data_IF_629618121736
#
_entry.id   IF_629618121736
#
_cell.length_a   1.000
_cell.length_b   1.000
_cell.length_c   1.000
_cell.angle_alpha   90.00
_cell.angle_beta   90.00
_cell.angle_gamma   90.00
#
_symmetry.space_group_name_H-M   'P 1'
#
loop_
_entity.id
_entity.type
_entity.pdbx_description
1 polymer ?
#
# COMPACT_ATOMS: atom_id res chain seq x y z
N UNK A 1 -55.55 -2.19 -67.28
CA UNK A 1 -55.53 -3.89 -68.49
C UNK A 1 -54.06 -4.67 -67.87
N UNK A 2 -54.72 -5.82 -67.62
CA UNK A 2 -53.45 -7.11 -67.46
C UNK A 2 -52.86 -6.89 -66.28
N UNK A 3 -52.96 -7.37 -64.89
CA UNK A 3 -51.96 -8.41 -64.42
C UNK A 3 -51.98 -9.45 -65.23
N UNK A 4 -50.82 -11.06 -64.45
CA UNK A 4 -50.42 -11.29 -63.18
C UNK A 4 -49.14 -11.88 -63.65
N UNK A 5 -48.08 -12.59 -62.71
CA UNK A 5 -47.98 -14.03 -62.41
C UNK A 5 -47.10 -13.90 -61.27
N UNK A 6 -47.72 -14.94 -60.40
CA UNK A 6 -47.24 -15.41 -59.43
C UNK A 6 -46.45 -16.83 -60.04
N UNK A 7 -45.12 -16.62 -59.27
CA UNK A 7 -44.83 -18.23 -58.84
C UNK A 7 -43.49 -17.90 -57.30
N UNK A 8 -42.94 -18.79 -56.94
CA UNK A 8 -43.02 -19.92 -56.48
C UNK A 8 -41.98 -20.12 -55.32
N UNK A 9 -42.16 -20.46 -53.86
CA UNK A 9 -40.93 -20.93 -53.13
C UNK A 9 -41.26 -22.34 -53.64
N UNK A 10 -40.02 -22.59 -52.77
CA UNK A 10 -39.78 -24.09 -52.25
C UNK A 10 -39.50 -23.44 -50.99
N UNK A 11 -39.31 -24.35 -49.78
CA UNK A 11 -39.66 -24.48 -48.51
C UNK A 11 -37.93 -24.83 -47.96
N UNK A 12 -37.91 -24.44 -46.83
CA UNK A 12 -37.65 -25.32 -45.58
C UNK A 12 -36.26 -26.15 -45.57
N UNK A 13 -35.44 -25.40 -45.23
CA UNK A 13 -34.23 -25.68 -43.70
C UNK A 13 -34.55 -25.05 -41.88
N UNK A 14 -35.05 -25.91 -41.28
CA UNK A 14 -35.28 -25.17 -40.46
C UNK A 14 -33.87 -25.84 -39.30
N UNK A 15 -33.32 -25.03 -39.24
CA UNK A 15 -31.90 -24.64 -38.08
C UNK A 15 -32.62 -24.44 -36.88
N UNK A 16 -32.86 -25.13 -35.88
CA UNK A 16 -33.04 -25.39 -34.45
C UNK A 16 -32.21 -24.59 -33.93
N UNK A 17 -32.54 -23.38 -34.06
CA UNK A 17 -32.31 -22.30 -32.50
C UNK A 17 -32.59 -22.96 -31.31
N UNK A 18 -31.34 -23.80 -30.63
CA UNK A 18 -31.62 -23.96 -28.85
C UNK A 18 -31.34 -22.66 -28.01
N UNK A 19 -32.60 -21.66 -27.76
CA UNK A 19 -32.58 -21.01 -26.37
C UNK A 19 -32.39 -21.44 -25.43
N UNK A 20 -30.90 -21.96 -25.34
CA UNK A 20 -30.93 -21.80 -24.05
C UNK A 20 -30.87 -20.78 -23.22
N UNK A 21 -31.49 -20.34 -22.26
CA UNK A 21 -32.08 -19.19 -21.56
C UNK A 21 -31.25 -19.46 -19.82
N UNK A 22 -30.18 -19.56 -19.96
CA UNK A 22 -29.51 -20.05 -19.03
C UNK A 22 -29.07 -18.53 -17.74
N UNK A 23 -30.07 -17.75 -17.72
CA UNK A 23 -29.28 -16.54 -16.62
C UNK A 23 -29.09 -17.31 -15.55
N UNK A 24 -27.97 -18.00 -15.38
CA UNK A 24 -26.97 -17.80 -14.06
C UNK A 24 -26.87 -16.29 -13.92
N UNK A 25 -26.73 -16.26 -12.40
CA UNK A 25 -26.27 -14.92 -11.96
C UNK A 25 -24.75 -15.10 -12.39
N UNK A 26 -24.70 -14.05 -13.15
CA UNK A 26 -23.64 -13.20 -14.12
C UNK A 26 -22.10 -12.85 -12.74
N UNK A 27 -21.92 -13.59 -12.40
CA UNK A 27 -20.70 -13.52 -11.42
C UNK A 27 -19.46 -12.62 -12.21
N UNK A 28 -19.97 -11.25 -11.41
CA UNK A 28 -19.05 -10.07 -12.11
C UNK A 28 -18.07 -9.99 -12.16
N UNK A 29 -17.63 -10.12 -13.35
CA UNK A 29 -16.11 -9.91 -13.96
C UNK A 29 -15.34 -9.36 -12.89
N UNK A 30 -15.61 -8.83 -12.31
CA UNK A 30 -14.74 -7.91 -11.23
C UNK A 30 -14.45 -8.90 -10.21
N UNK A 31 -15.20 -10.28 -10.01
CA UNK A 31 -15.14 -10.91 -8.60
C UNK A 31 -13.88 -11.77 -9.08
N UNK A 32 -14.03 -12.26 -10.27
CA UNK A 32 -12.67 -13.07 -10.87
C UNK A 32 -11.30 -12.25 -11.29
N UNK A 33 -11.24 -10.90 -11.06
CA UNK A 33 -10.29 -10.00 -11.17
C UNK A 33 -9.48 -9.65 -10.15
N UNK A 34 -10.37 -9.22 -8.45
CA UNK A 34 -10.17 -9.26 -7.52
C UNK A 34 -9.69 -10.42 -6.97
N UNK A 35 -9.75 -11.80 -7.35
CA UNK A 35 -9.12 -12.78 -7.22
C UNK A 35 -7.90 -13.34 -7.92
N UNK A 36 -7.49 -12.52 -8.90
CA UNK A 36 -6.12 -12.41 -10.20
C UNK A 36 -5.58 -11.44 -10.02
N UNK A 37 -5.91 -10.42 -9.87
CA UNK A 37 -5.35 -8.79 -9.93
C UNK A 37 -5.01 -8.47 -8.57
N UNK A 38 -4.56 -8.74 -7.55
CA UNK A 38 -4.44 -7.52 -6.45
C UNK A 38 -4.64 -8.08 -5.07
N UNK A 39 -5.88 -8.10 -4.38
CA UNK A 39 -6.00 -8.54 -2.99
C UNK A 39 -5.74 -9.71 -2.64
N UNK A 40 -5.40 -10.63 -3.28
CA UNK A 40 -4.83 -12.11 -3.04
C UNK A 40 -3.53 -12.62 -4.13
N UNK A 41 -3.65 -11.81 -4.92
CA UNK A 41 -2.34 -12.16 -5.80
C UNK A 41 -1.17 -11.48 -5.90
N UNK A 42 0.43 -12.00 -6.19
CA UNK A 42 1.48 -11.72 -6.01
C UNK A 42 1.69 -10.02 -6.82
N UNK A 43 0.37 -9.71 -7.66
CA UNK A 43 0.63 -8.88 -8.76
C UNK A 43 0.14 -7.28 -8.60
N UNK A 44 0.71 -6.32 -8.25
CA UNK A 44 0.12 -5.70 -7.76
C UNK A 44 -0.17 -4.76 -8.81
N UNK A 45 -1.52 -4.41 -8.53
CA UNK A 45 -2.35 -3.62 -9.48
C UNK A 45 -2.94 -1.89 -8.81
N UNK A 46 -2.48 -1.46 -9.51
CA UNK A 46 -2.47 0.21 -9.00
C UNK A 46 -4.40 0.69 -8.93
N UNK A 47 -4.80 0.37 -9.86
CA UNK A 47 -6.21 0.52 -10.19
C UNK A 47 -7.20 -0.17 -9.35
N UNK A 48 -6.62 -1.09 -8.78
CA UNK A 48 -7.95 -1.91 -8.28
C UNK A 48 -7.51 -1.59 -6.59
N UNK A 49 -6.28 -1.45 -6.27
CA UNK A 49 -6.06 -1.16 -4.80
C UNK A 49 -6.26 0.16 -4.47
N UNK A 50 -6.17 1.20 -5.38
CA UNK A 50 -6.43 2.58 -5.09
C UNK A 50 -7.53 3.05 -4.79
N UNK A 51 -7.92 2.96 -3.88
CA UNK A 51 -9.28 3.87 -3.40
C UNK A 51 -9.70 5.14 -3.06
N UNK A 52 -9.93 5.50 -3.96
CA UNK A 52 -10.42 7.20 -3.47
C UNK A 52 -11.69 7.48 -2.78
N UNK A 53 -12.76 6.61 -2.94
CA UNK A 53 -13.56 6.91 -2.07
C UNK A 53 -13.62 6.38 -1.19
N UNK A 54 -14.35 6.46 0.75
CA UNK A 54 -14.91 6.26 1.76
C UNK A 54 -15.50 5.15 2.10
N UNK A 55 -16.66 5.44 1.23
CA UNK A 55 -17.56 4.82 1.09
C UNK A 55 -17.09 3.13 0.56
N UNK A 56 -16.73 3.31 -0.43
CA UNK A 56 -16.49 1.50 -1.07
C UNK A 56 -15.41 1.48 -0.28
N UNK A 57 -14.41 2.12 0.54
CA UNK A 57 -13.59 1.21 1.75
C UNK A 57 -14.44 0.70 2.62
N UNK A 58 -15.50 1.49 2.72
CA UNK A 58 -16.13 0.92 4.16
C UNK A 58 -16.92 -0.33 3.82
N UNK A 59 -17.02 -0.89 2.42
CA UNK A 59 -18.01 -1.79 1.69
C UNK A 59 -17.15 -2.86 1.85
N UNK A 60 -15.83 -2.46 1.78
CA UNK A 60 -14.68 -3.67 1.28
C UNK A 60 -14.85 -4.09 3.00
N UNK A 61 -14.40 -2.98 4.09
CA UNK A 61 -14.16 -3.20 5.59
C UNK A 61 -15.47 -4.28 6.15
N UNK A 62 -16.69 -3.96 5.52
CA UNK A 62 -17.40 -4.88 6.18
C UNK A 62 -17.14 -6.40 5.47
N UNK A 63 -17.13 -6.81 4.05
CA UNK A 63 -16.87 -7.64 3.42
C UNK A 63 -15.74 -8.65 4.48
N UNK A 64 -14.40 -7.77 4.40
CA UNK A 64 -13.88 -8.55 5.30
C UNK A 64 -13.76 -9.05 6.72
N UNK A 65 -14.36 -8.55 7.27
CA UNK A 65 -14.97 -8.85 8.58
C UNK A 65 -16.36 -9.69 8.33
N UNK A 66 -16.93 -9.85 7.80
CA UNK A 66 -17.68 -10.65 7.22
C UNK A 66 -16.89 -11.91 7.17
N UNK A 67 -15.89 -12.66 6.38
CA UNK A 67 -15.30 -13.28 6.32
C UNK A 67 -13.92 -14.15 7.21
N UNK A 68 -14.23 -12.65 8.76
CA UNK A 68 -13.58 -13.11 9.61
C UNK A 68 -12.03 -12.28 10.06
N UNK A 69 -11.72 -11.28 8.93
CA UNK A 69 -10.40 -10.84 8.32
C UNK A 69 -10.19 -9.60 9.70
N UNK A 70 -9.02 -9.61 10.32
CA UNK A 70 -8.87 -8.24 10.95
C UNK A 70 -8.08 -7.15 10.00
N UNK A 71 -8.97 -5.86 10.21
CA UNK A 71 -8.24 -5.11 9.73
C UNK A 71 -7.55 -3.85 10.23
N UNK A 72 -6.00 -4.02 9.81
CA UNK A 72 -5.09 -3.17 9.91
C UNK A 72 -5.38 -1.76 9.33
N UNK A 73 -4.97 -0.73 9.85
CA UNK A 73 -5.17 0.71 9.45
C UNK A 73 -3.56 1.43 9.67
N UNK A 74 -3.15 1.96 8.61
CA UNK A 74 -1.58 2.84 9.19
C UNK A 74 -1.70 4.21 8.50
N UNK A 75 -1.17 5.23 9.03
CA UNK A 75 -1.23 6.22 7.64
C UNK A 75 0.19 7.31 7.82
N UNK A 76 0.46 7.85 7.15
CA UNK A 76 1.82 8.70 6.68
C UNK A 76 1.69 9.55 5.69
N UNK A 77 2.63 10.39 5.73
CA UNK A 77 3.34 11.27 4.21
C UNK A 77 4.14 9.95 2.90
N UNK A 78 4.62 9.19 3.50
CA UNK A 78 5.29 8.16 2.54
C UNK A 78 6.46 8.95 1.33
N UNK A 79 6.91 10.10 1.70
CA UNK A 79 7.23 11.19 0.65
C UNK A 79 8.40 10.54 -0.05
N UNK A 80 9.75 10.41 0.52
CA UNK A 80 10.42 9.41 -0.50
C UNK A 80 10.79 8.11 0.58
N UNK A 81 10.38 7.00 -0.21
CA UNK A 81 10.40 5.80 0.48
C UNK A 81 11.88 5.53 0.60
N UNK A 82 12.14 4.53 1.86
CA UNK A 82 13.08 4.28 1.97
C UNK A 82 12.85 3.12 2.95
N UNK A 83 13.80 1.87 3.28
CA UNK A 83 13.70 0.86 4.13
C UNK A 83 12.89 1.09 5.43
N UNK A 84 13.60 1.84 5.97
CA UNK A 84 12.60 1.77 7.16
C UNK A 84 10.54 2.40 6.72
N UNK A 85 10.03 2.45 5.70
CA UNK A 85 8.80 2.74 5.60
C UNK A 85 8.79 1.21 5.32
N UNK A 86 9.50 0.53 4.65
CA UNK A 86 8.95 -1.22 4.07
C UNK A 86 9.07 -2.24 5.49
N UNK A 87 9.99 -1.72 6.47
CA UNK A 87 9.96 -2.29 7.70
C UNK A 87 8.57 -1.93 8.40
N UNK A 88 8.40 -0.96 8.56
CA UNK A 88 7.01 0.02 9.05
C UNK A 88 5.66 -0.74 8.53
N UNK A 89 5.14 -0.71 7.55
CA UNK A 89 4.42 -1.04 6.89
C UNK A 89 4.37 -2.87 6.94
N UNK A 90 5.44 -3.68 7.11
CA UNK A 90 5.09 -5.24 6.86
C UNK A 90 5.11 -5.28 8.59
N UNK A 91 5.73 -4.76 9.06
CA UNK A 91 5.61 -5.16 10.71
C UNK A 91 3.85 -4.84 10.95
N UNK A 92 3.52 -2.88 10.68
CA UNK A 92 2.33 -3.19 11.12
C UNK A 92 1.35 -4.38 10.13
N UNK A 93 1.03 -4.60 8.87
CA UNK A 93 0.76 -5.96 7.90
C UNK A 93 0.73 -6.95 9.36
N UNK A 94 1.53 -7.63 9.88
CA UNK A 94 2.13 -8.51 11.25
C UNK A 94 0.41 -8.13 12.23
N UNK A 95 0.07 -7.03 12.58
CA UNK A 95 -0.68 -7.23 13.61
C UNK A 95 -2.62 -7.56 13.04
N UNK A 96 -2.63 -7.88 11.34
CA UNK A 96 -3.97 -8.56 11.21
C UNK A 96 -3.62 -9.38 9.43
N UNK A 97 -4.85 -9.30 8.95
CA UNK A 97 -5.15 -10.19 8.09
C UNK A 97 -4.96 -8.73 6.39
N UNK A 98 -5.31 -7.55 7.11
CA UNK A 98 -5.62 -6.94 5.85
C UNK A 98 -4.82 -5.94 6.31
N UNK A 99 -3.77 -5.00 5.34
CA UNK A 99 -3.55 -3.75 6.13
C UNK A 99 -3.74 -2.53 4.86
N UNK A 100 -4.99 -1.57 5.54
CA UNK A 100 -5.00 -0.29 4.45
C UNK A 100 -3.95 0.61 4.85
N UNK A 101 -3.59 1.40 4.08
CA UNK A 101 -2.87 2.53 4.15
C UNK A 101 -3.33 4.22 3.41
N UNK A 102 -3.47 4.86 4.74
CA UNK A 102 -3.72 6.27 4.33
C UNK A 102 -2.73 7.09 4.06
N UNK A 103 -2.68 7.78 3.33
CA UNK A 103 -1.53 8.82 2.62
C UNK A 103 -2.34 10.51 2.54
N UNK A 104 -1.40 10.92 3.49
CA UNK A 104 -1.36 12.55 3.41
C UNK A 104 -1.66 12.90 1.69
N UNK A 105 -2.43 14.16 1.38
CA UNK A 105 -2.26 14.75 0.29
C UNK A 105 -1.63 15.34 0.26
N UNK A 106 -0.46 15.86 -0.86
CA UNK A 106 0.54 16.97 -1.04
C UNK A 106 0.08 18.02 -0.59
N UNK A 107 -1.25 18.99 -0.85
CA UNK A 107 -1.63 19.53 0.17
C UNK A 107 -1.74 19.77 1.45
N UNK A 108 -2.63 18.93 2.30
CA UNK A 108 -2.00 18.27 3.84
C UNK A 108 -0.53 18.15 4.24
N UNK A 109 0.24 17.95 3.02
CA UNK A 109 1.53 17.82 3.67
C UNK A 109 2.30 19.24 3.68
N UNK A 110 1.88 19.65 2.50
CA UNK A 110 2.45 21.79 2.39
C UNK A 110 2.55 21.78 4.14
N UNK A 111 0.73 21.70 4.01
CA UNK A 111 0.68 22.58 4.93
C UNK A 111 1.21 22.37 6.62
N UNK A 112 1.12 21.07 6.80
CA UNK A 112 2.22 20.45 7.76
C UNK A 112 3.50 20.98 7.71
N UNK A 113 4.42 20.90 6.95
CA UNK A 113 5.77 20.64 6.98
C UNK A 113 6.38 21.43 5.90
N UNK A 114 5.49 22.58 5.25
CA UNK A 114 5.87 24.29 4.28
C UNK A 114 6.22 23.51 3.50
N UNK A 115 6.41 24.83 2.00
CA UNK A 115 5.88 24.72 0.57
C UNK A 115 7.30 23.79 0.16
N UNK A 116 8.09 23.14 0.80
CA UNK A 116 9.17 22.59 -0.29
C UNK A 116 8.85 21.26 -0.19
N UNK A 117 7.36 20.29 0.66
CA UNK A 117 7.21 18.83 0.62
C UNK A 117 5.76 19.32 0.44
N UNK A 118 5.84 17.60 -0.42
CA UNK A 118 6.43 16.38 -0.40
C UNK A 118 7.52 16.91 -1.59
N UNK A 119 8.54 16.21 -1.18
CA UNK A 119 9.20 16.20 -2.84
C UNK A 119 8.84 14.61 -3.60
N UNK A 120 8.08 14.05 -3.52
CA UNK A 120 7.44 13.31 -4.58
C UNK A 120 5.64 13.97 -4.43
N UNK A 121 5.33 13.38 -5.97
CA UNK A 121 4.08 13.76 -5.93
C UNK A 121 2.78 12.88 -5.07
N UNK A 122 1.38 12.82 -4.59
CA UNK A 122 0.64 12.16 -4.28
C UNK A 122 0.78 10.83 -4.56
N UNK A 123 0.28 11.06 -6.04
CA UNK A 123 0.19 9.70 -7.21
C UNK A 123 1.19 8.92 -7.24
N UNK A 124 2.34 9.45 -6.88
CA UNK A 124 3.65 8.67 -7.38
C UNK A 124 4.04 7.76 -5.91
N UNK A 125 3.69 8.57 -4.48
CA UNK A 125 4.19 8.25 -3.30
C UNK A 125 2.84 6.90 -3.26
N UNK A 126 1.17 7.04 -3.87
CA UNK A 126 0.85 6.02 -3.76
C UNK A 126 0.91 4.81 -4.34
N UNK A 127 1.58 4.90 -5.88
CA UNK A 127 1.62 3.78 -6.20
C UNK A 127 3.21 2.85 -5.90
N UNK A 128 3.98 3.36 -5.22
CA UNK A 128 5.06 3.40 -4.14
C UNK A 128 4.70 2.73 -3.49
N UNK A 129 3.63 3.18 -2.59
CA UNK A 129 3.57 1.96 -1.69
C UNK A 129 2.16 0.96 -2.02
N UNK A 130 1.96 1.10 -3.02
CA UNK A 130 0.91 -0.26 -3.29
C UNK A 130 1.89 -1.16 -3.74
N UNK A 131 2.62 -0.76 -4.62
CA UNK A 131 4.06 -1.96 -4.51
C UNK A 131 4.58 -2.52 -3.35
N UNK A 132 3.96 -2.08 -1.88
CA UNK A 132 4.94 -2.58 -0.53
C UNK A 132 4.53 -3.92 -0.29
N UNK A 133 4.99 -4.47 -0.12
CA UNK A 133 4.56 -6.20 0.06
C UNK A 133 4.12 -5.92 1.39
N UNK A 134 2.71 -6.71 1.55
CA UNK A 134 1.77 -6.61 2.73
C UNK A 134 0.54 -5.67 2.60
N UNK A 135 0.69 -4.31 2.08
CA UNK A 135 -0.16 -3.63 1.35
C UNK A 135 -1.07 -4.23 0.97
N UNK A 136 -2.55 -3.84 1.27
CA UNK A 136 -3.84 -4.54 0.97
C UNK A 136 -5.08 -3.34 -0.01
N UNK A 137 -5.12 -1.89 0.55
CA UNK A 137 -5.16 -0.73 0.13
C UNK A 137 -4.52 0.57 0.35
N UNK A 138 -4.56 0.90 -0.54
CA UNK A 138 -4.59 2.48 -0.57
C UNK A 138 -5.35 3.63 -0.64
N UNK A 139 -5.08 4.76 0.08
CA UNK A 139 -6.33 5.78 -0.07
C UNK A 139 -5.60 6.82 0.25
N UNK A 140 -5.94 8.30 -0.16
CA UNK A 140 -5.56 9.70 0.09
C UNK A 140 -6.57 10.75 1.28
N UNK A 141 -5.67 11.09 1.84
CA UNK A 141 -6.36 11.66 3.04
C UNK A 141 -6.31 13.25 2.93
N UNK A 142 -7.25 13.83 2.77
CA UNK A 142 -7.28 15.38 2.31
C UNK A 142 -7.41 16.16 3.26
N UNK A 143 -6.88 17.41 3.03
CA UNK A 143 -6.59 18.42 4.23
C UNK A 143 -8.07 19.34 4.46
N UNK A 144 -8.94 19.20 3.83
CA UNK A 144 -10.26 19.28 4.22
C UNK A 144 -11.14 18.32 5.13
N UNK A 145 -10.82 16.94 4.89
CA UNK A 145 -11.02 16.55 5.50
C UNK A 145 -11.03 16.45 7.28
N UNK A 146 -12.55 15.92 8.11
CA UNK A 146 -12.46 16.13 9.36
C UNK A 146 -11.24 15.21 9.82
N UNK A 147 -11.49 15.57 11.21
CA UNK A 147 -10.13 14.87 12.41
C UNK A 147 -10.16 13.74 12.65
N UNK A 148 -9.28 12.57 12.25
CA UNK A 148 -9.55 10.99 11.64
C UNK A 148 -10.74 10.74 11.09
N UNK A 149 -11.05 11.40 10.25
CA UNK A 149 -12.56 10.58 9.05
C UNK A 149 -12.11 9.09 8.52
N UNK A 150 -10.66 9.31 7.80
CA UNK A 150 -10.29 7.65 8.03
C UNK A 150 -10.48 6.70 8.86
N UNK A 151 -9.82 7.02 10.01
CA UNK A 151 -10.32 6.11 11.10
C UNK A 151 -11.64 5.74 11.44
N UNK A 152 -12.14 6.85 11.54
CA UNK A 152 -13.90 6.75 11.84
C UNK A 152 -14.93 5.89 10.83
N UNK A 153 -14.39 5.96 9.92
CA UNK A 153 -14.90 5.23 8.42
C UNK A 153 -14.17 3.95 8.41
N UNK A 154 -13.49 3.46 8.57
CA UNK A 154 -12.95 2.09 8.50
C UNK A 154 -12.89 1.59 10.14
N UNK A 155 -12.98 2.12 10.73
CA UNK A 155 -13.07 1.76 12.54
C UNK A 155 -12.28 0.42 12.73
N UNK A 156 -10.78 0.26 12.24
CA UNK A 156 -9.72 -0.81 11.83
C UNK A 156 -9.72 -1.49 13.68
N UNK A 157 -9.45 -2.66 13.40
CA UNK A 157 -8.96 -3.54 14.36
C UNK A 157 -7.81 -3.43 14.88
N UNK A 158 -6.87 -3.14 14.58
CA UNK A 158 -5.40 -2.51 14.91
C UNK A 158 -5.44 -1.26 14.00
N UNK A 159 -4.98 -0.32 14.43
CA UNK A 159 -4.43 1.22 14.05
C UNK A 159 -3.03 1.26 14.71
N UNK A 160 -2.37 1.43 13.91
CA UNK A 160 -1.03 1.38 14.02
C UNK A 160 -0.24 2.71 13.83
N UNK A 161 0.89 3.13 14.40
CA UNK A 161 1.42 4.43 14.82
C UNK A 161 2.86 4.48 15.01
N UNK A 162 3.70 5.63 14.37
CA UNK A 162 4.77 6.08 15.35
C UNK A 162 4.23 6.16 16.55
N UNK A 163 5.16 6.23 17.72
CA UNK A 163 5.12 7.07 18.70
C UNK A 163 4.96 9.37 18.99
N UNK A 164 5.09 9.30 17.62
CA UNK A 164 5.11 10.82 17.77
C UNK A 164 3.53 11.33 16.97
N UNK A 165 3.06 10.23 17.03
CA UNK A 165 1.94 10.48 15.66
C UNK A 165 0.32 10.99 16.79
N UNK A 166 -0.09 10.23 17.76
CA UNK A 166 -0.72 10.65 18.54
C UNK A 166 -0.21 10.66 19.91
N UNK A 167 -1.22 11.72 20.48
CA UNK A 167 -0.63 11.87 22.24
C UNK A 167 -1.61 10.58 23.02
N UNK A 168 -1.22 10.60 24.23
CA UNK A 168 -1.78 9.37 25.24
C UNK A 168 -3.20 9.61 25.14
N UNK A 169 -3.64 10.71 25.05
CA UNK A 169 -5.19 11.24 25.57
C UNK A 169 -6.02 10.78 24.37
N UNK A 170 -5.11 11.47 22.95
CA UNK A 170 -5.94 10.81 21.78
C UNK A 170 -6.21 9.10 21.28
N UNK A 171 -5.13 8.85 21.90
CA UNK A 171 -4.94 7.08 21.96
C UNK A 171 -5.76 6.50 22.57
N UNK A 172 -6.33 6.72 23.85
CA UNK A 172 -7.23 6.24 24.71
C UNK A 172 -8.74 6.71 24.36
N UNK A 173 -8.71 8.15 23.67
CA UNK A 173 -10.12 8.77 22.78
C UNK A 173 -10.07 7.28 21.56
N UNK A 174 -8.96 7.04 20.46
CA UNK A 174 -9.39 6.39 19.57
C UNK A 174 -9.44 5.02 19.98
N UNK A 175 -8.94 4.29 20.99
CA UNK A 175 -9.65 2.73 21.27
C UNK A 175 -10.91 2.75 21.74
N UNK A 176 -11.16 3.87 22.39
CA UNK A 176 -12.73 3.94 23.51
C UNK A 176 -13.35 4.14 22.19
N UNK A 177 -13.49 4.44 20.82
CA UNK A 177 -14.60 5.04 20.54
C UNK A 177 -14.26 4.76 18.67
N UNK A 178 -13.05 4.51 18.61
CA UNK A 178 -13.02 4.58 17.03
C UNK A 178 -12.25 3.27 16.56
N UNK A 179 -11.27 2.47 17.57
CA UNK A 179 -10.69 1.42 16.78
C UNK A 179 -10.65 0.38 17.67
N UNK A 180 -10.09 -0.88 17.56
CA UNK A 180 -10.55 -2.00 18.48
C UNK A 180 -8.84 -1.88 19.26
N UNK A 181 -7.70 -1.36 19.07
CA UNK A 181 -6.61 -0.51 19.34
C UNK A 181 -5.42 -0.11 18.53
N UNK A 182 -5.27 1.10 19.75
CA UNK A 182 -3.65 1.45 18.86
C UNK A 182 -2.34 0.12 19.41
N UNK A 183 -1.83 0.17 18.08
CA UNK A 183 -0.32 -0.48 17.80
C UNK A 183 0.76 0.52 17.60
N UNK A 184 1.68 1.12 18.60
CA UNK A 184 2.69 2.05 18.59
C UNK A 184 4.06 1.31 18.18
N UNK A 185 4.36 1.30 16.90
CA UNK A 185 5.59 0.98 16.86
C UNK A 185 6.53 2.12 17.12
N UNK A 186 8.31 1.72 17.19
CA UNK A 186 9.10 2.44 17.06
C UNK A 186 9.96 2.97 16.10
N UNK A 187 10.42 4.49 15.70
CA UNK A 187 11.17 4.41 14.33
C UNK A 187 12.11 3.32 13.59
N UNK A 188 11.38 2.59 12.44
CA UNK A 188 12.58 1.65 11.86
C UNK A 188 13.50 2.06 11.34
N UNK A 189 13.63 3.48 10.89
CA UNK A 189 14.64 3.89 9.98
C UNK A 189 15.50 4.59 11.09
N UNK A 190 17.14 4.87 10.42
CA UNK A 190 18.07 5.12 11.29
C UNK A 190 18.72 6.61 10.69
N UNK A 191 17.88 6.95 9.52
CA UNK A 191 17.86 7.89 9.04
C UNK A 191 16.42 8.79 8.26
N UNK A 192 15.91 9.71 9.01
CA UNK A 192 14.23 9.93 8.40
C UNK A 192 14.79 10.37 6.93
N UNK A 193 13.71 10.79 6.08
CA UNK A 193 13.67 11.49 4.74
C UNK A 193 14.60 12.78 4.98
N UNK A 194 13.36 13.90 6.17
CA UNK A 194 14.00 14.90 6.08
C UNK A 194 15.95 15.38 6.37
N UNK A 195 16.69 14.08 6.67
CA UNK A 195 17.59 14.10 6.81
C UNK A 195 18.06 13.48 5.80
N UNK A 196 18.09 12.50 4.84
CA UNK A 196 18.27 12.49 3.88
C UNK A 196 18.22 14.00 3.08
N UNK A 197 17.23 14.62 2.55
CA UNK A 197 17.47 15.36 1.67
C UNK A 197 18.23 16.44 1.92
N UNK A 198 18.57 16.84 3.46
CA UNK A 198 19.24 17.76 4.16
C UNK A 198 20.87 17.08 3.43
N UNK A 199 20.98 16.31 3.82
CA UNK A 199 23.12 15.54 3.51
C UNK A 199 22.64 15.73 1.92
N UNK A 200 21.53 15.48 0.93
CA UNK A 200 21.73 15.70 -0.76
C UNK A 200 21.69 17.28 -1.17
N UNK A 201 20.78 18.08 0.08
CA UNK A 201 21.29 19.77 -0.49
C UNK A 201 22.23 20.12 -0.20
N UNK A 202 23.71 19.60 0.69
CA UNK A 202 24.72 19.72 1.37
C UNK A 202 25.99 19.05 0.70
N UNK A 203 25.55 17.91 -0.26
CA UNK A 203 26.44 17.25 -1.06
C UNK A 203 27.22 16.13 -0.32
N UNK A 204 26.44 16.03 0.93
CA UNK A 204 27.18 14.71 2.01
C UNK A 204 26.93 13.74 1.49
N UNK A 205 28.10 12.98 1.35
CA UNK A 205 27.84 11.38 0.83
C UNK A 205 26.79 10.58 2.22
N UNK A 206 26.13 9.44 1.57
CA UNK A 206 25.62 8.46 2.30
C UNK A 206 26.54 8.02 3.45
N UNK A 207 25.77 7.88 4.37
CA UNK A 207 27.11 7.29 5.18
C UNK A 207 26.70 5.08 5.16
N UNK A 208 27.57 4.82 5.01
CA UNK A 208 28.00 3.12 4.47
C UNK A 208 27.85 2.58 5.65
N UNK A 209 27.01 2.11 5.80
CA UNK A 209 27.24 1.00 6.89
C UNK A 209 27.59 -0.66 6.55
N UNK A 210 28.76 -0.71 6.76
CA UNK A 210 29.05 -2.08 5.74
C UNK A 210 27.94 -2.82 6.69
N UNK A 211 27.85 -4.16 6.02
CA UNK A 211 26.89 -5.08 6.69
C UNK A 211 27.37 -5.58 8.09
N UNK A 212 27.15 -6.08 9.16
CA UNK A 212 27.64 -6.63 10.30
C UNK A 212 28.28 -7.90 10.06
N UNK A 213 29.35 -8.19 9.82
CA UNK A 213 29.87 -9.09 9.40
C UNK A 213 31.33 -9.26 8.58
N UNK A 214 31.95 -8.12 8.01
CA UNK A 214 32.66 -7.78 7.15
C UNK A 214 33.98 -7.01 8.36
N UNK A 215 33.93 -6.65 9.11
CA UNK A 215 34.82 -6.42 10.26
C UNK A 215 35.98 -7.52 10.58
N UNK A 216 37.14 -8.05 9.77
CA UNK A 216 37.52 -8.68 10.46
C UNK A 216 38.15 -10.02 9.67
N UNK A 217 38.57 -9.60 8.24
CA UNK A 217 40.30 -10.10 7.70
C UNK A 217 41.30 -10.31 8.72
N UNK A 218 41.70 -11.41 8.76
CA UNK A 218 42.79 -11.35 9.73
C UNK A 218 44.25 -10.56 8.82
N UNK A 219 44.32 -9.73 10.04
CA UNK A 219 46.17 -8.82 9.44
C UNK A 219 47.11 -10.30 9.33
N UNK A 220 47.36 -9.99 7.94
CA UNK A 220 48.33 -10.66 7.70
C UNK A 220 49.44 -10.41 8.76
N UNK A 221 50.13 -11.23 9.37
CA UNK A 221 51.37 -11.17 9.87
C UNK A 221 52.63 -11.12 9.51
N UNK A 222 52.87 -10.65 8.51
CA UNK A 222 54.24 -10.62 7.69
C UNK A 222 55.50 -10.82 8.94
N UNK A 223 56.01 -11.76 8.77
CA UNK A 223 57.37 -12.11 9.66
C UNK A 223 58.33 -11.26 9.33
N UNK A 224 59.22 -10.84 10.14
CA UNK A 224 59.97 -9.77 9.80
C UNK A 224 61.17 -10.50 9.08
N UNK A 225 61.90 -10.20 7.84
CA UNK A 225 62.89 -10.79 7.45
C UNK A 225 64.24 -11.05 8.03
N UNK A 226 64.69 -12.26 8.28
CA UNK A 226 66.34 -12.18 8.62
C UNK A 226 66.91 -11.74 7.48
N UNK A 227 67.91 -11.22 7.28
CA UNK A 227 68.94 -10.48 7.27
C UNK A 227 70.27 -11.79 7.04
N UNK A 228 70.57 -11.77 5.91
CA UNK A 228 71.96 -12.62 5.43
C UNK A 228 72.93 -12.30 5.71
N UNK A 229 73.88 -13.12 6.43
CA UNK A 229 75.12 -12.70 6.70
C UNK A 229 76.01 -13.31 5.66
N UNK A 230 76.87 -11.98 5.29
CA UNK A 230 77.86 -11.73 4.85
C UNK A 230 79.34 -12.21 5.27
N UNK A 231 80.01 -12.92 4.11
CA UNK A 231 81.47 -13.24 4.97
C UNK A 231 82.40 -12.18 5.06
#
# INVERSE_FOLDING_TARGET
MIGPVKQGAPADEQTRETTGNGTGPAVASGSLALVNSGLFADASNFDLRYMPDYDQIHAIVGALRTLGLKVVLTSGSFDILHEGHSMYLEAARRFGDFLIVGLDSDEKIRDRKGPHRPAVPEMERLRMVTHQRGVGLVTLKHLADERWRLIKTIRPDVLVATADTYSPAEISELEERYCGRVAVLERMATVSTSARLRRIQLGLPEPWDPPAGEAGGPADGGEPGRSPASP
#
